data_IF_413376028278
#
_entry.id   IF_413376028278
#
_cell.length_a   1.000
_cell.length_b   1.000
_cell.length_c   1.000
_cell.angle_alpha   90.00
_cell.angle_beta   90.00
_cell.angle_gamma   90.00
#
_symmetry.space_group_name_H-M   'P 1'
#
loop_
_entity.id
_entity.type
_entity.pdbx_description
1 polymer ?
#
# COMPACT_ATOMS: atom_id res chain seq x y z
N UNK A 1 8.24 6.67 -2.34
CA UNK A 1 9.94 6.30 -3.03
C UNK A 1 11.17 7.26 -3.48
N UNK A 2 11.63 7.31 -3.61
CA UNK A 2 13.25 7.79 -4.59
C UNK A 2 13.82 7.69 -5.10
N UNK A 3 14.34 7.74 -6.08
CA UNK A 3 15.23 7.22 -7.41
C UNK A 3 16.49 8.52 -7.03
N UNK A 4 17.49 7.79 -7.08
CA UNK A 4 18.60 8.99 -6.08
C UNK A 4 19.72 8.21 -7.36
N UNK A 5 20.35 8.73 -8.63
CA UNK A 5 21.12 9.01 -9.32
C UNK A 5 20.43 7.92 -10.97
N UNK A 6 21.41 6.96 -11.16
CA UNK A 6 20.91 6.27 -12.24
C UNK A 6 20.89 4.76 -12.03
N UNK A 7 19.35 4.12 -11.32
CA UNK A 7 19.02 3.53 -10.60
C UNK A 7 18.26 2.19 -11.62
N UNK A 8 18.79 0.88 -11.63
CA UNK A 8 18.23 0.32 -12.49
C UNK A 8 17.04 -0.16 -12.44
N UNK A 9 16.47 -0.82 -14.06
CA UNK A 9 15.12 -0.77 -14.85
C UNK A 9 14.67 -1.87 -13.65
N UNK A 10 14.88 -2.72 -12.55
CA UNK A 10 14.08 -3.36 -11.62
C UNK A 10 13.94 -2.56 -10.64
N UNK A 11 14.26 -1.91 -10.16
CA UNK A 11 14.14 -0.69 -9.18
C UNK A 11 13.08 0.18 -9.34
N UNK A 12 13.79 0.78 -10.69
CA UNK A 12 12.31 1.58 -10.92
C UNK A 12 11.08 0.69 -11.28
N UNK A 13 10.98 -0.25 -11.32
CA UNK A 13 9.78 -1.17 -11.83
C UNK A 13 9.37 -1.38 -10.81
N UNK A 14 10.01 -1.97 -9.77
CA UNK A 14 9.98 -2.17 -8.48
C UNK A 14 8.81 -0.66 -7.44
N UNK A 15 9.49 -0.09 -7.64
CA UNK A 15 9.18 1.56 -7.05
C UNK A 15 7.93 1.71 -7.96
N UNK A 16 7.98 1.97 -9.06
CA UNK A 16 6.24 2.14 -9.56
C UNK A 16 5.17 1.21 -9.31
N UNK A 17 5.33 0.06 -9.26
CA UNK A 17 4.27 -1.03 -9.19
C UNK A 17 3.95 -0.92 -7.20
N UNK A 18 4.88 -0.44 -6.40
CA UNK A 18 4.67 -0.05 -5.35
C UNK A 18 3.23 1.10 -5.35
N UNK A 19 3.85 1.59 -6.17
CA UNK A 19 2.74 2.99 -6.21
C UNK A 19 1.59 3.09 -7.00
N UNK A 20 1.63 2.19 -8.19
CA UNK A 20 0.64 1.89 -8.60
C UNK A 20 -0.11 0.41 -7.96
N UNK A 21 -0.19 0.05 -6.86
CA UNK A 21 -0.91 -0.96 -5.95
C UNK A 21 -1.78 0.20 -4.93
N UNK A 22 -0.84 1.16 -4.28
CA UNK A 22 -1.44 2.20 -3.35
C UNK A 22 -2.93 3.06 -4.07
N UNK A 23 -2.35 3.39 -5.16
CA UNK A 23 -3.26 3.91 -5.94
C UNK A 23 -4.82 3.12 -6.48
N UNK A 24 -4.52 1.88 -6.45
CA UNK A 24 -5.73 0.55 -6.88
C UNK A 24 -6.27 0.14 -5.93
N UNK A 25 -5.57 0.17 -4.44
CA UNK A 25 -6.10 0.21 -3.30
C UNK A 25 -7.13 1.51 -3.01
N UNK A 26 -6.54 2.70 -3.06
CA UNK A 26 -7.25 4.01 -2.47
C UNK A 26 -8.95 3.69 -3.95
N UNK A 27 -8.35 3.51 -4.73
CA UNK A 27 -9.95 3.46 -6.00
C UNK A 27 -10.89 2.72 -5.42
N UNK A 28 -10.62 1.65 -4.76
CA UNK A 28 -11.63 1.07 -3.97
C UNK A 28 -12.51 1.74 -2.53
N UNK A 29 -12.04 2.82 -1.80
CA UNK A 29 -12.29 3.69 -0.64
C UNK A 29 -13.87 4.27 -1.50
N UNK A 30 -14.70 4.00 -0.75
CA UNK A 30 -16.00 4.39 -0.61
C UNK A 30 -16.77 4.15 0.61
N UNK A 31 -18.10 5.22 0.59
CA UNK A 31 -19.19 4.46 1.57
C UNK A 31 -19.29 2.90 0.92
N UNK A 32 -19.26 2.13 2.09
CA UNK A 32 -20.55 0.86 1.78
C UNK A 32 -19.08 -0.23 1.43
N UNK A 33 -18.24 0.06 1.03
CA UNK A 33 -16.86 -0.96 0.56
C UNK A 33 -16.35 -1.19 1.80
N UNK A 34 -15.55 -2.34 1.61
CA UNK A 34 -15.28 -2.93 3.38
C UNK A 34 -13.69 -2.66 3.56
N UNK A 35 -12.95 -2.50 4.55
CA UNK A 35 -11.30 -2.47 4.40
C UNK A 35 -10.91 -3.46 3.43
N UNK A 36 -11.13 -5.11 3.83
CA UNK A 36 -10.98 -6.35 3.08
C UNK A 36 -10.57 -6.32 1.48
N UNK A 37 -10.90 -4.98 1.02
CA UNK A 37 -11.78 -4.59 -0.69
C UNK A 37 -10.35 -3.94 -0.98
N UNK A 38 -9.51 -3.61 -0.38
CA UNK A 38 -8.26 -3.00 -0.67
C UNK A 38 -7.51 -3.80 -0.50
N UNK A 39 -6.98 -4.55 0.60
CA UNK A 39 -6.19 -5.80 0.21
C UNK A 39 -6.22 -6.62 -1.03
N UNK A 40 -7.23 -7.01 -1.60
CA UNK A 40 -8.59 -7.84 -2.37
C UNK A 40 -7.74 -7.13 -3.62
N UNK A 41 -7.66 -5.93 -3.51
CA UNK A 41 -7.03 -5.35 -5.37
C UNK A 41 -5.77 -4.85 -5.28
N UNK A 42 -4.96 -5.02 -4.08
CA UNK A 42 -3.98 -4.63 -4.25
C UNK A 42 -3.04 -6.25 -4.89
N UNK A 43 -3.53 -7.09 -3.86
CA UNK A 43 -3.09 -8.83 -3.97
C UNK A 43 -3.36 -8.84 -5.54
N UNK A 44 -5.03 -8.17 -6.54
CA UNK A 44 -5.07 -9.17 -7.51
C UNK A 44 -4.25 -8.15 -8.74
N UNK A 45 -4.07 -6.56 -8.36
CA UNK A 45 -2.70 -6.24 -9.27
C UNK A 45 -1.28 -6.69 -8.90
N UNK A 46 -0.86 -6.93 -8.41
CA UNK A 46 0.37 -8.13 -7.61
C UNK A 46 0.43 -9.44 -8.58
N UNK A 47 -0.25 -10.11 -8.72
CA UNK A 47 -0.77 -11.21 -9.18
C UNK A 47 -0.71 -11.23 -10.86
N UNK A 48 -1.45 -9.78 -11.05
CA UNK A 48 -1.56 -9.83 -12.83
C UNK A 48 -0.08 -9.67 -13.03
N UNK A 49 0.66 -8.23 -12.19
CA UNK A 49 1.66 -7.98 -12.77
C UNK A 49 3.04 -9.22 -12.58
N UNK A 50 2.67 -10.09 -11.77
CA UNK A 50 3.54 -11.35 -11.77
C UNK A 50 3.49 -11.68 -12.88
N UNK A 51 2.22 -12.32 -13.56
CA UNK A 51 1.77 -13.21 -14.50
C UNK A 51 2.70 -12.48 -15.44
N UNK A 52 2.46 -11.30 -16.15
CA UNK A 52 2.87 -10.70 -17.18
C UNK A 52 4.29 -10.27 -17.17
N UNK A 53 4.99 -10.60 -16.10
CA UNK A 53 6.68 -11.04 -15.81
C UNK A 53 7.23 -11.84 -15.15
N UNK A 54 7.08 -12.77 -15.41
CA UNK A 54 7.58 -14.07 -14.62
C UNK A 54 9.00 -14.06 -13.73
N UNK A 55 9.40 -13.72 -14.07
CA UNK A 55 11.46 -13.67 -13.90
C UNK A 55 11.53 -12.71 -12.77
N UNK A 56 10.14 -11.53 -12.43
CA UNK A 56 11.19 -10.47 -11.49
C UNK A 56 9.41 -10.59 -10.60
N UNK A 57 9.46 -11.57 -9.92
CA UNK A 57 8.24 -11.57 -8.69
C UNK A 57 8.36 -10.52 -7.88
N UNK A 58 7.06 -9.96 -7.83
CA UNK A 58 6.81 -9.28 -6.23
C UNK A 58 5.68 -9.60 -5.51
N UNK A 59 6.17 -9.48 -3.78
CA UNK A 59 5.30 -10.02 -2.73
C UNK A 59 4.97 -9.14 -2.30
N UNK A 60 4.03 -8.75 -1.08
CA UNK A 60 3.20 -8.06 -0.44
C UNK A 60 3.71 -8.52 0.89
N UNK A 61 4.08 -7.21 1.64
CA UNK A 61 4.78 -7.84 3.15
C UNK A 61 3.22 -8.16 3.81
N UNK A 62 3.26 -8.56 4.85
CA UNK A 62 2.40 -9.19 5.77
C UNK A 62 2.44 -9.05 7.12
N UNK A 63 3.81 -8.34 7.52
CA UNK A 63 3.74 -8.19 8.95
C UNK A 63 3.49 -6.84 9.64
N UNK A 64 3.14 -5.59 8.61
CA UNK A 64 2.57 -4.39 8.40
C UNK A 64 1.80 -4.33 7.69
N UNK A 65 0.77 -3.14 8.21
CA UNK A 65 0.05 -2.56 7.55
C UNK A 65 -0.81 -1.49 7.95
N UNK A 66 -1.30 -0.31 6.74
CA UNK A 66 -1.87 0.88 7.19
C UNK A 66 -2.90 1.23 8.50
N UNK A 67 -2.99 2.03 8.68
CA UNK A 67 -3.71 2.02 10.00
C UNK A 67 -4.85 3.26 10.30
N UNK A 68 -5.93 3.19 10.78
CA UNK A 68 -6.62 4.27 11.54
C UNK A 68 -5.87 5.23 12.13
N UNK A 69 -6.09 6.71 11.54
CA UNK A 69 -5.28 7.71 12.45
C UNK A 69 -6.05 8.99 12.11
N UNK A 70 -6.19 9.80 13.41
CA UNK A 70 -6.81 10.95 13.85
C UNK A 70 -5.77 11.60 15.29
N UNK A 71 -7.16 10.58 16.21
CA UNK A 71 -6.05 11.10 17.60
C UNK A 71 -5.23 10.23 18.18
N UNK A 72 -5.18 9.11 17.77
CA UNK A 72 -3.94 8.32 18.14
C UNK A 72 -3.38 8.47 16.88
N UNK A 73 -2.11 7.80 16.99
CA UNK A 73 -0.78 7.72 15.65
C UNK A 73 -1.12 6.64 15.32
N UNK A 74 -1.72 5.51 15.80
CA UNK A 74 -2.20 4.50 14.90
C UNK A 74 -3.39 3.71 15.75
N UNK A 75 -4.50 3.81 15.06
CA UNK A 75 -5.66 3.17 15.36
C UNK A 75 -6.68 2.18 14.56
N UNK A 76 -7.92 1.55 14.86
CA UNK A 76 -8.33 1.06 13.72
C UNK A 76 -8.96 1.82 12.76
N UNK A 77 -8.82 1.38 11.82
CA UNK A 77 -8.81 -0.06 11.44
C UNK A 77 -7.59 -0.47 10.82
N UNK A 78 -7.33 -1.29 11.24
CA UNK A 78 -5.53 -1.98 10.40
C UNK A 78 -6.25 -2.40 9.25
N UNK A 79 -5.06 -1.97 8.24
CA UNK A 79 -5.74 -2.11 6.69
C UNK A 79 -4.68 -2.92 6.02
N UNK A 80 -4.65 -4.13 6.10
CA UNK A 80 -3.51 -5.08 5.75
C UNK A 80 -3.58 -5.28 3.86
N UNK A 81 -2.46 -5.09 3.15
CA UNK A 81 -2.71 -4.65 1.57
C UNK A 81 -2.38 -6.06 0.80
N UNK A 82 -2.67 -7.27 1.56
CA UNK A 82 -2.92 -8.81 0.62
C UNK A 82 -4.23 -8.67 0.95
N UNK A 83 -4.81 -9.69 -0.06
CA UNK A 83 -6.39 -10.52 0.25
C UNK A 83 -6.52 -10.82 1.55
N UNK A 84 -7.86 -10.58 2.45
CA UNK A 84 -8.19 -11.08 3.80
C UNK A 84 -9.60 -11.26 3.58
N UNK A 85 -10.36 -11.27 4.75
CA UNK A 85 -11.93 -11.22 4.96
C UNK A 85 -12.55 -10.06 5.71
N UNK A 86 -12.10 -8.83 6.31
CA UNK A 86 -12.15 -7.94 7.29
C UNK A 86 -13.33 -7.31 6.36
N UNK A 87 -14.29 -7.43 6.89
CA UNK A 87 -15.64 -7.28 6.30
C UNK A 87 -16.63 -5.43 7.05
N UNK A 88 -15.50 -4.42 7.69
CA UNK A 88 -15.46 -3.71 7.99
C UNK A 88 -15.67 -2.28 7.00
N UNK A 89 -17.23 -1.98 7.25
CA UNK A 89 -17.53 -1.30 6.16
C UNK A 89 -16.98 0.42 6.61
N UNK A 90 -16.85 0.67 5.53
CA UNK A 90 -16.23 2.19 5.45
C UNK A 90 -17.67 2.97 5.48
N UNK A 91 -17.15 4.18 5.95
CA UNK A 91 -18.23 4.74 6.14
C UNK A 91 -17.71 6.76 6.10
N UNK A 92 -18.50 7.54 5.82
CA UNK A 92 -17.86 8.94 5.56
C UNK A 92 -17.34 9.66 6.49
N UNK A 93 -16.06 9.90 6.42
CA UNK A 93 -15.07 10.51 7.52
C UNK A 93 -14.77 9.62 8.50
N UNK A 94 -14.24 8.40 7.83
CA UNK A 94 -12.99 7.20 8.26
C UNK A 94 -12.14 8.01 7.60
N UNK A 95 -10.85 8.11 8.52
CA UNK A 95 -9.88 8.53 8.20
C UNK A 95 -8.57 7.35 8.26
N UNK A 96 -7.44 7.28 7.64
CA UNK A 96 -6.67 5.58 7.73
C UNK A 96 -5.71 6.18 6.59
N UNK A 97 -4.63 5.31 6.76
CA UNK A 97 -3.71 5.14 5.82
C UNK A 97 -3.70 3.63 4.64
N UNK A 98 -3.42 3.90 3.35
CA UNK A 98 -2.75 2.91 2.63
C UNK A 98 -1.65 2.72 2.33
N UNK A 99 -1.07 1.95 2.60
CA UNK A 99 1.27 2.39 2.74
C UNK A 99 1.22 1.15 1.73
N UNK A 100 1.14 0.44 1.07
CA UNK A 100 1.47 -1.19 0.59
C UNK A 100 3.17 -1.04 0.57
N UNK A 101 3.78 -1.99 1.37
CA UNK A 101 5.05 -2.70 0.97
C UNK A 101 5.35 -3.66 0.34
N UNK A 102 6.12 -3.57 -1.15
CA UNK A 102 6.06 -4.63 -2.13
C UNK A 102 7.85 -4.97 -2.02
N UNK A 103 7.74 -6.25 -1.97
CA UNK A 103 8.91 -6.72 -2.08
C UNK A 103 9.62 -7.34 -3.45
N UNK A 104 10.55 -7.38 -4.35
CA UNK A 104 11.27 -8.34 -5.45
C UNK A 104 11.17 -9.18 -5.09
N UNK A 105 10.98 -10.28 -4.00
CA UNK A 105 11.30 -11.44 -3.61
C UNK A 105 10.09 -11.74 -2.64
N UNK A 106 10.62 -12.79 -1.59
CA UNK A 106 9.66 -12.99 -0.52
C UNK A 106 8.82 -12.20 0.02
N UNK A 107 7.97 -12.59 0.97
CA UNK A 107 7.10 -11.83 1.25
C UNK A 107 7.43 -11.02 3.48
N UNK A 108 8.04 -12.61 3.29
CA UNK A 108 9.09 -12.83 4.86
C UNK A 108 9.82 -11.47 5.44
N UNK A 109 9.44 -11.01 6.49
CA UNK A 109 10.55 -10.02 6.62
C UNK A 109 11.40 -10.33 8.14
N UNK A 110 12.33 -9.95 8.80
CA UNK A 110 12.91 -9.92 9.90
C UNK A 110 13.31 -8.16 10.41
N UNK A 111 13.35 -8.51 11.93
CA UNK A 111 13.72 -7.05 12.41
C UNK A 111 15.00 -7.05 12.55
N UNK A 112 15.54 -6.26 12.75
CA UNK A 112 16.99 -6.28 13.18
C UNK A 112 17.11 -6.39 14.83
N UNK A 113 18.12 -6.95 15.46
CA UNK A 113 18.05 -7.79 16.78
C UNK A 113 18.90 -6.61 17.57
N UNK A 114 19.89 -5.67 17.00
CA UNK A 114 20.26 -4.38 17.69
C UNK A 114 19.79 -3.47 17.87
N UNK A 115 18.81 -2.69 16.92
CA UNK A 115 18.01 -1.45 16.97
C UNK A 115 16.33 -1.95 17.37
N UNK A 116 15.82 -3.02 17.09
CA UNK A 116 14.49 -3.25 17.35
C UNK A 116 13.72 -2.09 16.61
N UNK A 117 13.58 -2.22 15.63
CA UNK A 117 13.00 -1.41 14.61
C UNK A 117 13.12 -1.15 12.91
N UNK A 118 14.78 -2.03 12.30
CA UNK A 118 15.11 -1.71 10.93
C UNK A 118 14.57 -2.81 10.71
N UNK A 119 13.40 -3.06 9.57
CA UNK A 119 12.76 -4.14 9.20
C UNK A 119 13.56 -5.06 7.71
N UNK A 120 14.25 -6.27 7.56
CA UNK A 120 14.64 -5.93 6.32
C UNK A 120 13.92 -7.35 5.70
N UNK A 121 14.14 -7.58 4.52
CA UNK A 121 13.35 -8.76 3.78
C UNK A 121 14.21 -9.56 4.31
N UNK A 122 13.47 -10.89 4.32
CA UNK A 122 13.89 -12.14 4.61
C UNK A 122 15.26 -12.59 3.73
N UNK A 123 14.70 -12.13 2.10
CA UNK A 123 16.33 -12.51 1.07
C UNK A 123 16.75 -11.83 0.60
N UNK A 124 17.17 -10.91 1.69
CA UNK A 124 17.91 -9.57 1.27
C UNK A 124 17.93 -8.57 -0.05
N UNK A 125 16.80 -9.19 -0.54
CA UNK A 125 16.38 -8.37 -1.66
C UNK A 125 15.76 -6.94 -1.66
N UNK A 126 15.79 -5.67 -2.43
CA UNK A 126 14.79 -4.62 -2.51
C UNK A 126 13.42 -4.54 -2.10
N UNK A 127 12.90 -3.84 -1.21
CA UNK A 127 11.39 -3.50 -1.30
C UNK A 127 11.22 -2.42 -1.02
N UNK A 128 9.86 -1.77 -1.67
CA UNK A 128 9.12 -0.56 -1.98
C UNK A 128 8.34 -0.07 -1.28
N UNK A 129 7.96 1.08 -0.57
CA UNK A 129 6.95 1.76 -0.43
C UNK A 129 6.24 2.97 -1.01
N UNK A 130 4.80 2.48 -0.62
CA UNK A 130 3.96 4.28 -0.96
C UNK A 130 2.67 4.64 -0.04
N UNK A 131 3.10 5.61 0.50
CA UNK A 131 1.75 5.68 1.61
C UNK A 131 1.10 7.47 1.00
N UNK A 132 -0.29 7.03 1.63
CA UNK A 132 -1.30 8.18 1.84
C UNK A 132 -2.55 7.44 2.78
N UNK A 133 -2.45 9.02 3.90
CA UNK A 133 -3.45 9.47 4.66
C UNK A 133 -4.89 10.02 3.18
N UNK A 134 -5.68 9.03 3.67
CA UNK A 134 -6.92 9.41 2.94
C UNK A 134 -7.85 9.68 4.39
N UNK A 135 -8.91 10.75 3.65
CA UNK A 135 -10.76 10.53 4.31
C UNK A 135 -11.62 10.19 3.22
N UNK A 136 -12.40 8.79 3.64
CA UNK A 136 -13.52 8.67 2.97
C UNK A 136 -14.77 9.85 3.36
N UNK A 137 -14.98 10.05 1.71
CA UNK A 137 -15.83 11.34 1.41
C UNK A 137 -17.47 10.41 0.93
N UNK A 138 -18.03 10.61 1.00
CA UNK A 138 -19.73 10.37 0.54
C UNK A 138 -19.78 9.54 -0.66
N UNK A 139 -18.73 10.03 -1.64
CA UNK A 139 -18.60 9.42 -3.39
C UNK A 139 -17.32 8.78 -3.04
N UNK A 140 -16.90 9.04 -2.90
CA UNK A 140 -15.09 8.09 -2.56
C UNK A 140 -14.01 8.29 -1.23
N UNK A 141 -13.13 9.10 -1.86
CA UNK A 141 -12.30 9.36 -0.81
C UNK A 141 -11.53 11.04 -0.87
N UNK A 142 -11.08 11.87 -0.01
CA UNK A 142 -9.64 12.67 -0.34
C UNK A 142 -8.48 12.04 0.13
N UNK A 143 -7.56 12.23 -0.64
CA UNK A 143 -6.21 12.40 -0.41
C UNK A 143 -5.68 13.37 0.06
N UNK A 144 -5.41 13.56 1.77
CA UNK A 144 -4.66 14.42 2.26
C UNK A 144 -3.36 15.34 2.25
N UNK A 145 -2.18 13.89 2.16
CA UNK A 145 -1.31 13.87 1.89
C UNK A 145 -0.57 13.91 0.37
N UNK A 146 -1.76 14.40 -0.83
CA UNK A 146 -0.90 14.57 -1.89
C UNK A 146 0.00 15.09 -2.32
N UNK A 147 1.01 14.86 -2.93
CA UNK A 147 2.33 15.84 -3.60
C UNK A 147 1.52 15.98 -4.89
N UNK A 148 2.48 17.16 -5.14
CA UNK A 148 2.53 18.22 -6.18
C UNK A 148 2.56 17.63 -7.51
N UNK A 149 3.56 16.50 -7.41
CA UNK A 149 4.25 15.81 -9.01
C UNK A 149 3.14 14.61 -8.89
N UNK A 150 2.50 14.22 -8.27
CA UNK A 150 1.29 13.22 -8.55
C UNK A 150 0.23 13.24 -9.44
N UNK A 151 -0.21 12.71 -10.65
CA UNK A 151 -0.82 12.80 -11.58
C UNK A 151 -2.57 12.00 -11.54
N UNK A 152 -2.71 11.84 -10.23
CA UNK A 152 -4.18 11.57 -9.28
C UNK A 152 -4.55 12.65 -9.10
N UNK A 153 -6.25 12.62 -8.76
CA UNK A 153 -6.89 13.96 -8.65
C UNK A 153 -6.65 13.59 -6.80
N UNK A 154 -6.79 15.06 -6.36
CA UNK A 154 -7.15 14.71 -4.81
C UNK A 154 -8.52 14.50 -4.14
N UNK A 155 -9.52 14.90 -4.71
CA UNK A 155 -11.00 14.01 -4.86
C UNK A 155 -10.94 13.49 -5.57
N UNK A 156 -10.81 11.82 -5.12
CA UNK A 156 -11.57 10.69 -5.97
C UNK A 156 -12.49 10.45 -5.91
N UNK A 157 -13.57 10.26 -6.82
CA UNK A 157 -14.78 9.79 -7.20
C UNK A 157 -14.67 7.87 -7.66
N UNK A 158 -15.36 7.40 -6.40
CA UNK A 158 -15.29 5.65 -6.56
C UNK A 158 -15.99 4.90 -6.79
#
# INVERSE_FOLDING_TARGET
MFLIGDVAPADKRLCMVAQEALYLGMKQVKPGATVGDIGTAIEKYIKENNKKNPRNKFSIVKDFCGHGIGNEFHEEPQVVHYKNFDRRVLKEGMCFTIEPMINAGKFGCSIDGEDNWTVYTGDGKNSAQWEHTIVVTKDGCEVLTLRSDETIPRLMFN
#
